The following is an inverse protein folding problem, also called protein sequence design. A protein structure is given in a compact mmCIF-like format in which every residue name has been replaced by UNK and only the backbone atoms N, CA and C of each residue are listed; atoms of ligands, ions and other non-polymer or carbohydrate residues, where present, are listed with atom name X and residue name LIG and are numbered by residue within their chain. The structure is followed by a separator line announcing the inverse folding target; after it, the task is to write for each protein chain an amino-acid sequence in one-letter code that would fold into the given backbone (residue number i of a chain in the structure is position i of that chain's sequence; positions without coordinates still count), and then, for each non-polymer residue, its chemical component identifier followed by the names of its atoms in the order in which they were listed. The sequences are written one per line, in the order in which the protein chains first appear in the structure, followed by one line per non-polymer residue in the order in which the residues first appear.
data_IF_082801956934
#
_entry.id   IF_082801956934
#
_cell.length_a   1.000
_cell.length_b   1.000
_cell.length_c   1.000
_cell.angle_alpha   90.00
_cell.angle_beta   90.00
_cell.angle_gamma   90.00
#
_symmetry.space_group_name_H-M   'P 1'
#
loop_
_entity.id
_entity.type
_entity.pdbx_description
1 polymer ?
#
# COMPACT_ATOMS: atom_id res chain seq x y z
N UNK A 1 5.37 6.61 -19.80
CA UNK A 1 5.20 5.09 -19.58
C UNK A 1 4.79 4.54 -18.10
N UNK A 2 3.29 5.21 -17.87
CA UNK A 2 2.81 4.19 -16.32
C UNK A 2 2.63 2.20 -16.59
N UNK A 3 3.20 2.31 -15.34
CA UNK A 3 2.99 0.66 -15.05
C UNK A 3 1.62 -0.02 -14.90
N UNK A 4 0.92 -0.63 -15.49
CA UNK A 4 -0.16 -0.68 -15.55
C UNK A 4 -0.34 -1.74 -14.47
N UNK A 5 -1.50 -1.03 -13.82
CA UNK A 5 -2.29 -2.13 -12.90
C UNK A 5 -2.20 -3.63 -13.28
N UNK A 6 -1.50 -4.54 -13.11
CA UNK A 6 -1.81 -6.23 -13.31
C UNK A 6 -3.04 -6.26 -13.55
N UNK A 7 -4.21 -7.02 -14.24
CA UNK A 7 -5.37 -7.47 -13.83
C UNK A 7 -5.04 -8.20 -13.05
N UNK A 8 -5.73 -8.65 -12.32
CA UNK A 8 -6.01 -9.33 -11.18
C UNK A 8 -6.36 -10.95 -11.61
N UNK A 9 -5.33 -11.38 -12.78
CA UNK A 9 -5.37 -13.18 -13.00
C UNK A 9 -6.10 -13.86 -11.31
N UNK A 10 -6.89 -14.27 -11.69
CA UNK A 10 -7.63 -14.98 -10.55
C UNK A 10 -6.59 -15.86 -9.37
N UNK A 11 -6.00 -15.12 -8.62
CA UNK A 11 -5.24 -16.05 -7.76
C UNK A 11 -5.57 -17.02 -7.08
N UNK A 12 -4.94 -18.31 -7.30
CA UNK A 12 -5.48 -19.62 -6.69
C UNK A 12 -5.73 -19.64 -5.09
N UNK A 13 -7.05 -19.84 -4.56
CA UNK A 13 -7.52 -19.73 -3.46
C UNK A 13 -6.58 -20.42 -2.48
N UNK A 14 -5.57 -19.35 -1.79
CA UNK A 14 -5.04 -20.08 -1.09
C UNK A 14 -5.32 -21.20 0.27
N UNK A 15 -4.90 -21.97 0.59
CA UNK A 15 -5.65 -22.60 1.79
C UNK A 15 -5.36 -21.77 3.45
N UNK A 16 -6.34 -21.42 4.17
CA UNK A 16 -6.77 -21.19 5.12
C UNK A 16 -5.47 -21.44 5.78
N UNK A 17 -4.84 -20.22 6.72
CA UNK A 17 -3.59 -19.93 7.16
C UNK A 17 -4.09 -19.89 9.38
N UNK A 18 -3.98 -20.93 9.94
CA UNK A 18 -4.72 -20.92 11.20
C UNK A 18 -3.95 -19.47 11.90
N UNK A 19 -4.53 -18.99 13.16
CA UNK A 19 -4.19 -17.93 13.92
C UNK A 19 -3.57 -18.34 14.85
N UNK A 20 -3.73 -19.53 15.14
CA UNK A 20 -3.23 -19.76 16.51
C UNK A 20 -1.68 -20.25 16.41
N UNK A 21 -1.75 -21.34 14.91
CA UNK A 21 -0.49 -22.16 15.00
C UNK A 21 0.39 -21.14 13.81
N UNK A 22 -0.02 -20.94 12.97
CA UNK A 22 0.42 -19.92 11.97
C UNK A 22 0.58 -20.89 10.71
N UNK A 23 0.28 -22.46 10.38
CA UNK A 23 0.51 -23.25 9.60
C UNK A 23 -0.48 -23.01 8.42
N UNK A 24 -0.74 -23.51 7.26
CA UNK A 24 -1.58 -23.69 6.32
C UNK A 24 -2.42 -25.05 6.29
N UNK A 25 -3.65 -24.86 5.94
CA UNK A 25 -4.08 -26.17 5.91
C UNK A 25 -4.94 -26.58 6.49
N UNK A 26 -5.36 -25.36 7.93
CA UNK A 26 -6.60 -25.75 8.29
C UNK A 26 -7.08 -24.79 9.07
N UNK A 27 -8.78 -24.92 10.13
CA UNK A 27 -9.21 -23.62 10.04
C UNK A 27 -8.79 -23.29 11.73
N UNK A 28 -9.27 -21.90 12.38
CA UNK A 28 -8.55 -22.33 14.06
C UNK A 28 -9.56 -22.94 14.48
N UNK A 29 -10.52 -23.37 14.79
CA UNK A 29 -11.33 -24.89 15.56
C UNK A 29 -10.44 -25.68 15.06
N UNK A 30 -9.75 -26.44 14.13
CA UNK A 30 -9.45 -27.72 13.96
C UNK A 30 -8.28 -28.05 15.00
N UNK A 31 -7.44 -26.77 15.51
CA UNK A 31 -6.04 -26.72 15.43
C UNK A 31 -5.49 -27.45 16.61
N UNK A 32 -5.02 -27.79 16.55
CA UNK A 32 -4.30 -29.69 18.18
C UNK A 32 -3.35 -28.49 18.58
N UNK A 33 -2.52 -27.44 17.77
CA UNK A 33 -1.23 -27.33 18.16
C UNK A 33 -1.38 -26.19 18.81
N UNK A 34 0.08 -25.86 19.81
CA UNK A 34 -0.06 -25.32 21.07
C UNK A 34 0.76 -23.43 20.16
N UNK A 35 -0.28 -22.43 20.45
CA UNK A 35 0.08 -21.42 20.36
C UNK A 35 1.33 -20.90 19.88
N UNK A 36 1.78 -20.56 18.79
CA UNK A 36 3.23 -20.36 18.28
C UNK A 36 3.18 -18.28 18.32
N UNK A 37 3.82 -18.43 18.83
CA UNK A 37 4.42 -16.78 19.45
C UNK A 37 5.25 -16.12 17.92
N UNK A 38 4.95 -15.19 17.60
CA UNK A 38 6.24 -15.10 16.27
C UNK A 38 6.44 -13.12 16.72
N UNK A 39 7.72 -13.26 17.43
CA UNK A 39 8.06 -11.72 17.91
C UNK A 39 8.18 -10.75 16.81
N UNK A 40 7.53 -9.88 16.87
CA UNK A 40 8.14 -8.76 15.38
C UNK A 40 9.02 -8.03 16.47
N UNK A 41 10.17 -7.61 15.62
CA UNK A 41 11.35 -6.61 15.92
C UNK A 41 10.43 -5.32 16.19
N UNK A 42 10.77 -4.88 17.28
CA UNK A 42 10.28 -3.27 17.93
C UNK A 42 10.28 -1.91 16.39
N UNK A 43 10.15 -1.03 16.54
CA UNK A 43 9.77 0.07 15.83
C UNK A 43 11.53 0.59 15.94
N UNK A 44 12.26 0.64 17.35
CA UNK A 44 13.59 1.03 17.30
C UNK A 44 14.25 0.20 16.63
N UNK A 45 14.01 -1.29 16.90
CA UNK A 45 14.99 -2.03 16.76
C UNK A 45 15.11 -2.07 15.04
N UNK A 46 14.02 -1.95 14.57
CA UNK A 46 13.72 -1.96 12.81
C UNK A 46 14.38 -0.14 12.64
N UNK A 47 14.31 0.56 13.13
CA UNK A 47 15.21 1.75 13.14
C UNK A 47 16.58 1.72 13.41
N UNK A 48 17.41 1.00 14.22
CA UNK A 48 18.67 0.98 14.36
C UNK A 48 19.41 0.14 13.41
N UNK A 49 18.39 -1.22 13.28
CA UNK A 49 18.95 -1.54 11.70
C UNK A 49 19.14 -0.82 10.61
N UNK A 50 17.90 -0.27 10.29
CA UNK A 50 18.32 1.00 8.93
C UNK A 50 19.73 1.43 9.27
N UNK A 51 19.93 2.44 10.45
CA UNK A 51 20.78 3.53 10.45
C UNK A 51 21.89 2.16 10.42
N UNK A 52 22.28 1.34 10.98
CA UNK A 52 23.54 0.75 10.99
C UNK A 52 23.59 0.07 8.97
N UNK A 53 22.26 0.01 8.43
CA UNK A 53 22.95 -0.49 7.36
C UNK A 53 23.21 0.68 6.27
N UNK A 54 22.91 2.27 6.91
CA UNK A 54 23.07 3.39 6.01
C UNK A 54 24.94 3.38 6.58
N UNK A 55 24.71 3.48 7.86
CA UNK A 55 26.17 3.28 8.02
C UNK A 55 27.25 2.71 7.44
N UNK A 56 27.19 1.05 7.49
CA UNK A 56 28.12 0.20 6.42
C UNK A 56 27.69 0.41 5.04
N UNK A 57 26.99 0.83 4.28
CA UNK A 57 27.00 1.47 2.71
C UNK A 57 27.87 2.81 2.79
N UNK A 58 28.26 3.87 3.94
CA UNK A 58 28.82 4.70 3.76
C UNK A 58 29.95 4.37 3.80
N UNK A 59 30.98 3.58 4.82
CA UNK A 59 32.33 2.74 4.95
C UNK A 59 32.56 1.90 3.64
N UNK A 60 31.50 1.45 2.54
CA UNK A 60 31.71 0.56 1.65
C UNK A 60 32.16 1.38 0.78
N UNK A 61 31.73 2.80 0.21
CA UNK A 61 31.99 3.49 -0.57
C UNK A 61 33.63 4.48 -0.35
N UNK A 62 34.16 4.02 0.35
CA UNK A 62 35.61 4.29 0.94
C UNK A 62 36.96 3.29 0.36
N UNK A 63 36.42 2.15 0.35
CA UNK A 63 37.34 1.15 -0.20
C UNK A 63 37.20 0.76 -1.81
N UNK A 64 36.26 1.76 -2.30
CA UNK A 64 36.10 0.84 -3.98
C UNK A 64 36.14 1.95 -4.88
N UNK A 65 37.45 2.35 -5.07
CA UNK A 65 37.04 3.13 -6.61
C UNK A 65 36.06 2.59 -7.82
N UNK A 66 35.27 3.51 -7.67
CA UNK A 66 34.03 3.45 -9.25
C UNK A 66 32.85 4.34 -8.90
N UNK A 67 32.63 5.14 -9.63
CA UNK A 67 31.45 6.56 -10.06
C UNK A 67 30.40 5.40 -9.71
N UNK A 68 29.55 5.70 -8.83
CA UNK A 68 27.94 5.72 -9.36
C UNK A 68 27.69 7.06 -9.04
N UNK A 69 27.23 7.43 -9.68
CA UNK A 69 26.35 8.68 -10.22
C UNK A 69 24.97 8.09 -8.93
N UNK A 70 24.77 8.40 -7.64
CA UNK A 70 23.30 8.41 -7.10
C UNK A 70 22.36 9.53 -7.74
N UNK A 71 21.87 9.46 -9.13
CA UNK A 71 20.76 9.99 -9.57
C UNK A 71 19.93 10.25 -8.38
N UNK A 72 19.78 11.76 -7.69
CA UNK A 72 18.69 11.65 -6.74
C UNK A 72 17.15 12.14 -7.17
N UNK A 73 16.49 10.87 -7.32
CA UNK A 73 15.18 10.61 -7.98
C UNK A 73 14.58 11.87 -7.21
N UNK A 74 14.17 13.46 -7.63
CA UNK A 74 13.12 14.20 -6.92
C UNK A 74 11.97 13.68 -8.41
N UNK A 75 11.91 12.58 -7.57
CA UNK A 75 10.04 12.65 -8.23
C UNK A 75 9.35 13.67 -8.38
N UNK A 76 9.08 15.23 -8.46
CA UNK A 76 7.91 15.82 -8.90
C UNK A 76 7.19 15.29 -9.79
N UNK A 77 6.00 14.79 -9.81
CA UNK A 77 5.56 14.73 -10.61
C UNK A 77 3.70 14.91 -10.22
N UNK A 78 3.53 16.66 -10.21
CA UNK A 78 2.57 16.95 -9.39
C UNK A 78 1.56 16.52 -10.81
N UNK A 79 1.43 15.72 -11.78
CA UNK A 79 0.71 15.58 -12.89
C UNK A 79 -1.12 14.89 -12.23
N UNK A 80 -0.39 14.10 -11.20
CA UNK A 80 -1.54 13.06 -10.95
C UNK A 80 -2.91 14.19 -9.95
N UNK A 81 -2.16 15.16 -8.74
CA UNK A 81 -3.23 15.66 -8.26
C UNK A 81 -3.82 16.76 -8.67
N UNK A 82 -4.04 17.09 -9.92
CA UNK A 82 -4.32 18.59 -10.63
C UNK A 82 -5.80 17.74 -11.43
N UNK A 83 -5.67 15.91 -11.99
CA UNK A 83 -6.49 15.24 -12.38
C UNK A 83 -7.47 15.11 -11.50
N UNK A 84 -7.06 14.82 -10.36
CA UNK A 84 -7.86 13.98 -9.27
C UNK A 84 -8.75 14.81 -9.29
N UNK A 85 -8.24 15.97 -8.58
CA UNK A 85 -9.09 17.47 -7.91
C UNK A 85 -9.96 17.38 -8.95
N UNK A 86 -9.61 18.09 -10.42
CA UNK A 86 -10.58 17.89 -11.46
C UNK A 86 -11.74 17.54 -11.75
N UNK A 87 -11.55 15.72 -11.25
CA UNK A 87 -12.34 14.84 -11.57
C UNK A 87 -13.38 14.85 -9.95
N UNK A 88 -12.69 14.98 -9.37
CA UNK A 88 -13.43 15.70 -8.08
C UNK A 88 -14.60 16.40 -7.91
N UNK A 89 -14.54 17.94 -8.66
CA UNK A 89 -14.82 18.93 -8.92
C UNK A 89 -16.18 18.55 -10.33
N UNK A 90 -16.14 17.80 -11.14
CA UNK A 90 -16.76 17.20 -11.85
C UNK A 90 -17.63 16.46 -11.65
N UNK A 91 -17.18 15.39 -10.47
CA UNK A 91 -18.27 14.63 -9.72
C UNK A 91 -19.61 15.08 -9.00
N UNK A 92 -18.80 16.65 -7.93
CA UNK A 92 -19.97 17.41 -7.31
C UNK A 92 -20.98 17.78 -8.09
N UNK A 93 -20.42 18.77 -8.94
CA UNK A 93 -21.31 18.99 -10.10
C UNK A 93 -22.38 18.35 -10.32
N UNK A 94 -22.46 17.19 -11.14
CA UNK A 94 -23.50 16.06 -11.20
C UNK A 94 -24.01 16.02 -10.26
N UNK A 95 -23.71 15.37 -8.92
CA UNK A 95 -24.56 14.75 -8.45
C UNK A 95 -25.09 16.19 -8.14
N UNK A 96 -24.86 17.47 -7.57
CA UNK A 96 -25.96 18.51 -7.20
C UNK A 96 -26.79 18.57 -8.04
N UNK A 97 -26.46 18.61 -9.62
CA UNK A 97 -27.60 18.99 -10.74
C UNK A 97 -28.63 17.58 -10.57
N UNK A 98 -28.62 16.83 -10.33
CA UNK A 98 -29.26 15.50 -10.40
C UNK A 98 -30.02 15.71 -9.02
N UNK A 99 -29.52 16.45 -7.59
CA UNK A 99 -30.24 16.96 -6.52
C UNK A 99 -31.21 18.15 -6.87
N UNK A 100 -31.00 18.83 -7.70
CA UNK A 100 -31.58 19.96 -7.94
C UNK A 100 -32.71 19.88 -8.93
N UNK A 101 -32.59 18.88 -10.02
CA UNK A 101 -33.40 18.34 -10.92
C UNK A 101 -34.47 17.22 -10.35
N UNK A 102 -34.17 16.84 -8.90
CA UNK A 102 -35.23 15.60 -8.04
C UNK A 102 -36.11 16.79 -7.03
N UNK A 103 -35.74 18.36 -6.95
CA UNK A 103 -36.07 18.79 -5.89
C UNK A 103 -37.65 19.40 -6.62
N UNK A 104 -37.91 19.14 -7.81
CA UNK A 104 -39.19 19.93 -8.16
C UNK A 104 -40.74 18.90 -8.59
N UNK A 105 -39.81 17.17 -7.61
CA UNK A 105 -40.86 16.58 -7.59
C UNK A 105 -41.55 16.28 -6.41
N UNK A 106 -42.17 16.82 -5.55
CA UNK A 106 -43.12 16.69 -4.52
C UNK A 106 -44.46 16.82 -5.17
N UNK A 107 -45.05 15.81 -5.57
CA UNK A 107 -47.01 16.28 -5.86
C UNK A 107 -47.09 15.82 -4.29
N UNK A 108 -47.94 17.47 -3.74
CA UNK A 108 -48.77 17.28 -2.73
C UNK A 108 -50.24 16.52 -2.55
N UNK A 109 -49.61 15.80 -2.22
CA UNK A 109 -51.53 15.06 -1.59
C UNK A 109 -51.95 15.01 -0.24
#
# INVERSE_FOLDING_TARGET
MTLGKPAALSAPKAPPKCQKCLEAGHWTYECKGKRKFVSRASRSSLLNKRMKMLQESRSKVSSGNASRKVVLRHQTAPQMTVLLLSLMIKRTKIVYLFFLLNKSYIPLG
#
